data_IF_868713558637
#
_entry.id   IF_868713558637
#
_cell.length_a   1.000
_cell.length_b   1.000
_cell.length_c   1.000
_cell.angle_alpha   90.00
_cell.angle_beta   90.00
_cell.angle_gamma   90.00
#
_symmetry.space_group_name_H-M   'P 1'
#
loop_
_entity.id
_entity.type
_entity.pdbx_description
1 polymer ?
#
# COMPACT_ATOMS: atom_id res chain seq x y z
N UNK A 1 4.76 20.84 -3.23
CA UNK A 1 5.03 19.65 -2.72
C UNK A 1 4.27 19.48 -1.24
N UNK A 2 3.32 18.59 -1.23
CA UNK A 2 3.17 18.25 0.36
C UNK A 2 4.12 17.50 0.73
N UNK A 3 4.90 17.71 2.13
CA UNK A 3 6.06 16.65 3.17
C UNK A 3 5.52 15.00 2.64
N UNK A 4 6.61 14.54 2.20
CA UNK A 4 6.49 13.00 1.45
C UNK A 4 6.59 12.28 2.95
N UNK A 5 7.08 12.68 3.86
CA UNK A 5 7.76 11.80 5.57
C UNK A 5 5.61 11.78 6.32
N UNK A 6 5.20 13.10 5.62
CA UNK A 6 3.72 13.04 6.40
C UNK A 6 2.91 11.91 5.19
N UNK A 7 2.51 12.28 4.49
CA UNK A 7 2.26 11.31 3.56
C UNK A 7 2.20 10.29 3.88
N UNK A 8 3.68 9.54 4.03
CA UNK A 8 3.42 8.27 4.38
C UNK A 8 3.42 8.02 5.76
N UNK A 9 3.40 8.66 6.47
CA UNK A 9 2.81 8.14 7.73
C UNK A 9 1.74 8.04 7.95
N UNK A 10 0.37 9.19 7.21
CA UNK A 10 -0.74 9.26 7.15
C UNK A 10 -0.83 8.01 6.53
N UNK A 11 -0.91 7.72 5.38
CA UNK A 11 -1.00 6.75 4.62
C UNK A 11 -0.44 4.96 5.55
N UNK A 12 0.28 4.99 5.69
CA UNK A 12 1.16 3.88 6.75
C UNK A 12 0.23 3.62 7.81
N UNK A 13 -0.59 4.59 8.77
CA UNK A 13 -1.07 4.49 9.80
C UNK A 13 -2.46 3.59 9.19
N UNK A 14 -3.09 4.31 8.30
CA UNK A 14 -4.19 3.43 7.22
C UNK A 14 -3.91 1.84 6.82
N UNK A 15 -2.93 2.07 6.58
CA UNK A 15 -2.69 0.85 6.03
C UNK A 15 -2.33 -0.09 7.38
N UNK A 16 -1.49 -0.09 8.60
CA UNK A 16 -1.51 -0.83 9.38
C UNK A 16 -2.63 -1.12 9.74
N UNK A 17 -3.85 0.02 10.26
CA UNK A 17 -5.43 -0.28 10.95
C UNK A 17 -5.72 -1.34 10.07
N UNK A 18 -6.03 -0.77 9.19
CA UNK A 18 -7.00 -1.75 8.07
C UNK A 18 -6.90 -2.93 7.55
N UNK A 19 -5.23 -3.20 7.54
CA UNK A 19 -4.79 -4.67 7.10
C UNK A 19 -5.13 -5.59 9.16
N UNK A 20 -4.67 -4.77 9.56
CA UNK A 20 -4.69 -5.57 11.17
C UNK A 20 -6.24 -5.95 11.38
N UNK A 21 -7.06 -4.79 11.12
CA UNK A 21 -8.93 -5.05 11.01
C UNK A 21 -9.32 -6.00 10.22
N UNK A 22 -8.45 -6.30 9.14
CA UNK A 22 -8.85 -7.49 8.32
C UNK A 22 -8.29 -8.94 8.57
N UNK A 23 -7.34 -8.95 9.04
CA UNK A 23 -6.02 -10.12 9.59
C UNK A 23 -6.41 -10.25 11.09
N UNK A 24 -6.98 -9.55 11.76
CA UNK A 24 -7.69 -10.22 13.13
C UNK A 24 -6.30 -9.89 13.87
N UNK A 25 -5.44 -9.80 13.72
CA UNK A 25 -3.91 -9.86 14.85
C UNK A 25 -2.80 -9.17 13.77
N UNK A 26 -2.31 -8.09 14.88
CA UNK A 26 -0.88 -7.34 14.69
C UNK A 26 0.26 -8.24 13.80
N UNK A 27 0.54 -9.56 13.96
CA UNK A 27 1.57 -10.00 13.37
C UNK A 27 1.75 -10.62 12.43
N UNK A 28 0.05 -10.78 11.89
CA UNK A 28 -0.25 -11.36 10.29
C UNK A 28 0.17 -9.84 9.31
N UNK A 29 -0.75 -8.60 10.07
CA UNK A 29 -0.55 -7.35 9.68
C UNK A 29 1.21 -6.91 9.27
N UNK A 30 2.15 -6.97 10.43
CA UNK A 30 3.42 -6.85 10.13
C UNK A 30 4.02 -8.11 9.38
N UNK A 31 3.68 -9.08 8.95
CA UNK A 31 4.36 -9.61 8.21
C UNK A 31 3.86 -9.87 6.99
N UNK A 32 2.58 -9.40 6.57
CA UNK A 32 2.04 -9.01 4.80
C UNK A 32 2.15 -7.89 4.72
N UNK A 33 2.70 -6.76 5.63
CA UNK A 33 3.34 -5.29 5.16
C UNK A 33 4.92 -5.57 5.14
N UNK A 34 5.54 -6.44 5.50
CA UNK A 34 6.48 -6.48 5.67
C UNK A 34 7.40 -7.03 4.09
N UNK A 35 6.24 -7.97 3.62
CA UNK A 35 6.21 -8.94 2.30
C UNK A 35 6.29 -8.08 0.87
N UNK A 36 5.22 -7.44 1.18
CA UNK A 36 4.38 -6.36 0.73
C UNK A 36 6.05 -5.26 0.04
N UNK A 37 6.00 -4.68 1.50
CA UNK A 37 7.43 -3.91 1.35
C UNK A 37 8.64 -4.40 0.69
N UNK A 38 8.69 -5.74 0.63
CA UNK A 38 9.89 -6.32 0.03
C UNK A 38 9.91 -6.48 -1.66
N UNK A 39 8.74 -6.57 -2.28
CA UNK A 39 8.37 -6.60 -3.18
C UNK A 39 8.45 -5.35 -3.61
N UNK A 40 7.88 -4.36 -3.27
CA UNK A 40 7.99 -2.97 -3.87
C UNK A 40 9.31 -2.63 -3.87
N UNK A 41 10.54 -2.79 -2.82
CA UNK A 41 11.63 -2.22 -2.94
C UNK A 41 12.59 -2.93 -4.17
N UNK A 42 12.21 -4.38 -4.55
CA UNK A 42 12.91 -5.18 -5.24
C UNK A 42 12.36 -5.11 -6.58
N UNK A 43 11.01 -4.71 -6.99
CA UNK A 43 10.57 -4.92 -8.05
C UNK A 43 9.22 -3.98 -8.69
N UNK A 44 9.29 -3.42 -7.87
CA UNK A 44 8.36 -1.79 -7.87
C UNK A 44 6.89 -1.80 -7.75
N UNK A 45 6.07 -1.23 -8.51
CA UNK A 45 4.88 -0.88 -8.14
C UNK A 45 3.85 -1.72 -8.71
N UNK A 46 4.40 -2.24 -9.91
CA UNK A 46 3.46 -3.25 -10.85
C UNK A 46 3.39 -4.73 -9.78
N UNK A 47 4.60 -5.22 -9.68
CA UNK A 47 4.80 -5.85 -8.38
C UNK A 47 4.30 -6.88 -7.45
N UNK A 48 4.43 -4.94 -6.64
CA UNK A 48 3.23 -5.31 -5.66
C UNK A 48 1.93 -5.42 -5.95
N UNK A 49 1.20 -4.93 -6.83
CA UNK A 49 -0.42 -4.92 -7.13
C UNK A 49 0.08 -6.59 -7.31
N UNK A 50 0.72 -7.53 -8.46
CA UNK A 50 0.55 -9.19 -8.71
C UNK A 50 0.60 -9.73 -7.20
N UNK A 51 1.51 -9.07 -6.38
CA UNK A 51 1.59 -9.81 -5.27
C UNK A 51 0.39 -9.75 -4.26
N UNK A 52 0.15 -8.17 -4.08
CA UNK A 52 -1.18 -8.44 -3.14
C UNK A 52 -2.60 -9.31 -3.73
N UNK A 53 -2.73 -9.12 -5.64
CA UNK A 53 -3.82 -10.18 -5.82
C UNK A 53 -3.35 -11.34 -6.14
N UNK A 54 -2.30 -12.07 -5.63
CA UNK A 54 -2.03 -13.74 -5.73
C UNK A 54 -2.24 -14.24 -3.91
N UNK A 55 -2.55 -13.05 -3.12
CA UNK A 55 -2.67 -13.94 -1.70
C UNK A 55 -3.93 -14.20 -1.84
N UNK A 56 -3.79 -16.03 -0.84
CA UNK A 56 -4.62 -16.27 -0.54
C UNK A 56 -5.41 -15.96 0.35
N UNK A 57 -6.63 -16.69 0.79
CA UNK A 57 -7.60 -16.51 1.60
C UNK A 57 -7.09 -15.68 2.82
N UNK A 58 -6.55 -16.18 3.16
CA UNK A 58 -6.06 -15.66 4.87
C UNK A 58 -5.24 -14.15 4.99
N UNK A 59 -4.18 -13.91 3.69
CA UNK A 59 -3.94 -12.70 3.45
C UNK A 59 -4.85 -11.66 2.86
N UNK A 60 -5.79 -12.40 1.95
CA UNK A 60 -6.54 -11.55 0.81
C UNK A 60 -7.17 -10.10 1.20
N UNK A 61 -7.80 -10.14 2.45
CA UNK A 61 -8.74 -8.86 2.99
C UNK A 61 -7.68 -8.27 3.17
N UNK A 62 -6.15 -8.31 3.83
CA UNK A 62 -5.29 -7.36 3.86
C UNK A 62 -4.39 -6.83 2.82
N UNK A 63 -4.45 -7.86 1.91
CA UNK A 63 -4.03 -7.23 0.50
C UNK A 63 -4.39 -6.32 -0.27
N UNK A 64 -5.80 -6.46 -0.27
CA UNK A 64 -6.66 -5.69 -1.03
C UNK A 64 -6.88 -4.21 0.19
N UNK A 65 -6.58 -4.20 1.45
CA UNK A 65 -6.48 -3.25 2.26
C UNK A 65 -4.97 -1.86 1.18
N UNK A 66 -4.11 -2.85 1.13
CA UNK A 66 -2.99 -2.40 0.68
C UNK A 66 -2.87 -1.56 -0.49
N UNK A 67 -3.54 -2.23 -1.45
CA UNK A 67 -3.84 -1.64 -2.82
C UNK A 67 -5.35 -0.40 -2.85
N UNK A 68 -6.58 -0.41 -1.56
CA UNK A 68 -6.77 0.62 -1.76
C UNK A 68 -6.37 1.95 -1.10
N UNK A 69 -5.72 1.82 -0.22
CA UNK A 69 -4.58 2.77 0.11
C UNK A 69 -3.31 3.15 -0.64
N UNK A 70 -3.25 2.15 -1.68
CA UNK A 70 -1.90 2.85 -2.74
C UNK A 70 -2.76 3.35 -3.88
N UNK A 71 -4.12 3.11 -4.34
CA UNK A 71 -4.96 4.01 -5.32
C UNK A 71 -5.03 5.07 -4.73
N UNK A 72 -5.72 5.47 -3.61
CA UNK A 72 -6.25 6.53 -2.79
C UNK A 72 -4.83 7.62 -2.79
N UNK A 73 -3.88 6.95 -2.71
CA UNK A 73 -2.71 8.02 -2.70
C UNK A 73 -2.19 8.41 -3.72
N UNK A 74 -2.50 7.74 -5.35
CA UNK A 74 -2.39 7.67 -6.02
C UNK A 74 -3.05 8.33 -6.96
N UNK A 75 -4.54 8.78 -6.45
CA UNK A 75 -5.77 9.09 -6.95
C UNK A 75 -5.35 10.87 -6.47
N UNK A 76 -5.53 10.96 -4.98
CA UNK A 76 -5.60 12.27 -4.30
C UNK A 76 -4.12 12.90 -4.12
N UNK A 77 -3.10 12.81 -3.88
CA UNK A 77 -1.64 13.44 -3.89
C UNK A 77 -0.96 13.45 -5.06
N UNK A 78 -1.31 12.59 -6.33
CA UNK A 78 -0.21 12.37 -7.20
C UNK A 78 -1.27 12.60 -8.55
N UNK A 79 -2.65 12.95 -8.31
CA UNK A 79 -3.23 13.70 -9.51
C UNK A 79 -2.36 14.29 -10.66
N UNK A 80 -1.67 15.36 -10.34
CA UNK A 80 -0.82 15.76 -11.12
C UNK A 80 0.01 15.02 -12.11
N UNK A 81 0.45 13.79 -11.80
CA UNK A 81 1.14 12.86 -12.52
C UNK A 81 0.23 12.43 -13.00
N UNK A 82 -0.76 12.05 -13.32
CA UNK A 82 -1.97 11.01 -14.18
C UNK A 82 -2.17 11.37 -15.02
N UNK A 83 -1.80 11.44 -16.61
CA UNK A 83 -2.01 11.64 -17.99
C UNK A 83 -3.53 11.61 -17.72
N UNK A 84 -4.99 12.23 -18.31
CA UNK A 84 -6.09 11.53 -18.10
C UNK A 84 -6.04 11.66 -20.00
N UNK A 85 -5.53 12.05 -20.88
CA UNK A 85 -6.00 12.34 -21.95
C UNK A 85 -5.98 10.78 -22.76
N UNK A 86 -7.53 9.97 -22.47
CA UNK A 86 -8.13 9.87 -23.82
C UNK A 86 -7.47 8.43 -23.90
N UNK A 87 -7.17 7.25 -23.49
CA UNK A 87 -6.82 5.93 -23.86
C UNK A 87 -8.33 5.31 -23.88
N UNK A 88 -8.28 5.55 -25.48
CA UNK A 88 -9.34 4.34 -25.81
C UNK A 88 -9.32 2.83 -24.72
N UNK A 89 -10.43 2.78 -24.08
CA UNK A 89 -10.39 1.38 -23.30
C UNK A 89 -10.04 0.13 -24.12
N UNK A 90 -8.85 -0.44 -24.30
CA UNK A 90 -8.89 -1.88 -24.51
C UNK A 90 -9.60 -2.71 -23.74
N UNK A 91 -10.32 -3.04 -23.07
CA UNK A 91 -11.35 -3.78 -22.62
C UNK A 91 -10.88 -5.38 -22.16
N UNK A 92 -9.57 -5.68 -21.57
CA UNK A 92 -9.36 -6.83 -21.10
C UNK A 92 -8.20 -6.81 -20.53
N UNK A 93 -7.98 -5.99 -19.45
CA UNK A 93 -7.12 -6.07 -18.35
C UNK A 93 -7.27 -5.01 -17.33
N UNK A 94 -8.74 -5.15 -17.09
CA UNK A 94 -9.23 -4.54 -15.87
C UNK A 94 -9.10 -5.61 -14.51
N UNK A 95 -8.23 -5.99 -13.48
CA UNK A 95 -8.59 -6.53 -12.33
C UNK A 95 -8.41 -5.36 -11.15
N UNK A 96 -8.04 -4.26 -10.77
CA UNK A 96 -8.19 -3.43 -9.74
C UNK A 96 -7.65 -2.15 -10.16
N UNK A 97 -8.56 -0.92 -9.48
CA UNK A 97 -8.22 0.44 -9.92
C UNK A 97 -7.11 0.92 -9.55
N UNK A 98 -6.30 0.28 -8.71
CA UNK A 98 -4.70 0.37 -8.71
C UNK A 98 -3.96 0.33 -9.78
N UNK A 99 -3.82 -1.17 -10.61
CA UNK A 99 -3.41 -1.05 -11.62
C UNK A 99 -3.73 -0.10 -12.51
N UNK A 100 -5.09 0.34 -13.14
CA UNK A 100 -5.56 1.34 -13.73
C UNK A 100 -4.56 2.51 -13.27
N UNK A 101 -4.51 3.17 -12.27
CA UNK A 101 -4.00 4.36 -12.00
C UNK A 101 -2.12 4.07 -12.21
N UNK A 102 -1.47 3.03 -12.16
CA UNK A 102 -0.37 2.87 -12.12
C UNK A 102 -0.08 2.92 -14.03
N UNK A 103 -1.63 2.61 -14.48
CA UNK A 103 -0.68 2.68 -15.98
C UNK A 103 -0.64 4.07 -16.77
N UNK A 104 -1.81 4.95 -15.84
CA UNK A 104 -1.89 6.41 -16.41
C UNK A 104 -0.89 7.25 -15.64
N UNK A 105 0.34 6.85 -15.03
CA UNK A 105 1.11 7.25 -14.98
C UNK A 105 2.45 7.76 -16.04
N UNK A 106 2.36 9.20 -16.16
CA UNK A 106 3.09 9.24 -17.34
C UNK A 106 4.48 9.42 -17.10
N UNK A 107 5.50 8.82 -17.45
CA UNK A 107 6.66 9.12 -17.27
C UNK A 107 7.77 8.61 -16.11
N UNK A 108 8.87 8.02 -15.85
CA UNK A 108 9.72 7.38 -15.17
C UNK A 108 10.16 7.81 -13.56
N UNK A 109 10.34 9.55 -14.14
CA UNK A 109 10.42 10.15 -12.93
C UNK A 109 8.81 10.10 -11.75
N UNK A 110 7.54 10.18 -12.54
CA UNK A 110 6.53 10.28 -11.59
C UNK A 110 5.94 8.43 -11.06
N UNK A 111 6.33 7.65 -11.87
CA UNK A 111 6.30 6.26 -11.18
C UNK A 111 7.40 6.33 -10.41
N UNK A 112 8.55 6.91 -10.45
CA UNK A 112 9.50 6.30 -9.16
C UNK A 112 9.43 7.27 -7.98
N UNK A 113 8.80 8.47 -8.21
CA UNK A 113 8.07 9.39 -6.67
C UNK A 113 6.93 8.81 -6.24
N UNK A 114 6.27 8.23 -7.30
CA UNK A 114 5.24 7.33 -6.57
C UNK A 114 5.22 5.90 -5.79
N UNK A 115 6.82 5.12 -6.36
CA UNK A 115 7.15 4.00 -5.73
C UNK A 115 7.61 4.68 -4.40
N UNK A 116 8.48 6.43 -4.27
CA UNK A 116 9.17 6.03 -3.05
C UNK A 116 8.09 6.87 -1.89
N UNK A 117 7.20 7.23 -2.23
CA UNK A 117 5.58 7.93 -1.51
C UNK A 117 4.94 6.28 -1.02
N UNK A 118 4.76 5.37 -1.70
CA UNK A 118 4.56 3.91 -0.92
C UNK A 118 5.29 2.96 -0.56
N UNK A 119 6.63 3.43 -0.55
CA UNK A 119 7.77 2.98 0.20
C UNK A 119 7.60 3.32 1.12
N UNK A 120 7.79 4.90 1.57
CA UNK A 120 7.57 5.70 2.78
C UNK A 120 6.20 4.85 3.87
N UNK A 121 5.02 5.04 3.11
CA UNK A 121 3.63 4.20 3.59
C UNK A 121 4.20 2.83 4.21
N UNK A 122 4.88 2.33 3.34
CA UNK A 122 4.75 0.89 3.82
C UNK A 122 5.68 1.01 4.85
N UNK A 123 7.09 1.67 5.11
CA UNK A 123 7.94 1.75 6.30
C UNK A 123 7.10 2.18 7.59
N UNK A 124 6.72 3.08 7.40
CA UNK A 124 5.61 3.72 8.74
C UNK A 124 4.30 2.54 9.11
N UNK A 125 3.60 2.09 7.83
CA UNK A 125 2.74 1.07 8.48
C UNK A 125 3.25 0.04 8.66
N UNK A 126 4.74 -1.00 8.77
CA UNK A 126 5.41 -1.86 9.47
C UNK A 126 6.10 -1.30 10.93
N UNK A 127 6.33 -0.48 11.12
CA UNK A 127 6.71 0.61 12.36
C UNK A 127 5.49 0.63 13.04
N UNK A 128 4.38 1.01 12.81
CA UNK A 128 3.17 0.96 13.34
C UNK A 128 2.78 0.09 13.86
N UNK A 129 2.72 -1.30 12.75
CA UNK A 129 2.36 -2.59 13.04
C UNK A 129 3.20 -3.01 14.18
N UNK A 130 4.31 -3.40 14.54
CA UNK A 130 5.42 -3.25 15.53
C UNK A 130 4.93 -2.24 16.43
N UNK A 131 4.63 -0.95 16.56
CA UNK A 131 3.98 -0.41 18.01
C UNK A 131 2.61 -1.08 18.41
N UNK A 132 1.80 -1.36 17.85
CA UNK A 132 0.67 -2.23 18.20
C UNK A 132 0.74 -3.59 19.22
N UNK A 133 1.94 -4.29 18.39
CA UNK A 133 2.35 -5.66 18.82
C UNK A 133 2.68 -5.54 20.46
N UNK A 134 3.50 -4.21 20.51
CA UNK A 134 4.19 -3.62 22.02
C UNK A 134 3.08 -3.49 23.45
N UNK A 135 1.92 -3.00 22.33
CA UNK A 135 0.94 -1.99 23.29
C UNK A 135 0.11 -3.55 23.80
N UNK A 136 -0.01 -4.11 22.51
CA UNK A 136 -1.12 -5.69 23.62
C UNK A 136 -0.85 -6.39 23.83
N UNK A 137 0.86 -6.79 23.91
CA UNK A 137 1.53 -7.32 24.92
C UNK A 137 1.79 -7.03 26.30
N UNK A 138 1.96 -5.68 26.60
CA UNK A 138 2.19 -4.93 27.60
C UNK A 138 0.67 -4.83 28.54
N UNK A 139 -0.28 -4.62 27.52
CA UNK A 139 -1.59 -4.69 28.37
C UNK A 139 -1.83 -6.35 28.60
N UNK A 140 -1.84 -7.60 28.25
CA UNK A 140 -1.99 -8.86 28.63
C UNK A 140 -0.67 -9.37 30.09
N UNK A 141 0.30 -8.21 29.69
CA UNK A 141 1.40 -8.86 31.03
C UNK A 141 1.10 -8.17 32.45
N UNK A 142 0.45 -6.86 32.38
CA UNK A 142 -0.15 -5.98 33.06
C UNK A 142 -1.61 -5.92 34.04
N UNK A 143 -2.48 -6.91 32.92
CA UNK A 143 -3.66 -7.92 33.84
C UNK A 143 -3.24 -8.96 34.32
#
# INVERSE_FOLDING_TARGET
MQNLDRLGAEYGSNIAKNVRSKLGNYKAAETLITKALGVLQEQGLYALGLFCESRGNDEKGGAIEILNQAAKMLEKELEPIIDDKDTKQNDNFCQSKFFKLIDKINGLDNLMLAAKVMEKALIYARYRAKAMKKIENESITNS
#
